data_IF_718867763692
#
_entry.id   IF_718867763692
#
_cell.length_a   1.000
_cell.length_b   1.000
_cell.length_c   1.000
_cell.angle_alpha   90.00
_cell.angle_beta   90.00
_cell.angle_gamma   90.00
#
_symmetry.space_group_name_H-M   'P 1'
#
loop_
_entity.id
_entity.type
_entity.pdbx_description
1 polymer ?
#
# COMPACT_ATOMS: atom_id res chain seq x y z
N UNK A 1 -19.20 -16.60 -55.13
CA UNK A 1 -18.76 -17.19 -54.26
C UNK A 1 -18.16 -15.76 -53.11
N UNK A 2 -18.13 -15.84 -52.15
CA UNK A 2 -18.23 -14.52 -51.40
C UNK A 2 -16.46 -15.10 -50.55
N UNK A 3 -15.22 -14.10 -50.80
CA UNK A 3 -14.06 -14.46 -50.39
C UNK A 3 -14.23 -14.06 -49.26
N UNK A 4 -13.41 -14.91 -47.85
CA UNK A 4 -13.44 -14.61 -46.54
C UNK A 4 -13.23 -13.36 -46.35
N UNK A 5 -13.53 -12.51 -45.17
CA UNK A 5 -12.74 -11.09 -45.15
C UNK A 5 -11.96 -11.54 -43.99
N UNK A 6 -10.47 -11.59 -44.49
CA UNK A 6 -9.22 -11.78 -43.29
C UNK A 6 -9.80 -10.64 -42.21
N UNK A 7 -9.40 -10.88 -41.00
CA UNK A 7 -9.52 -9.58 -39.84
C UNK A 7 -8.20 -9.51 -39.12
N UNK A 8 -7.27 -9.05 -38.85
CA UNK A 8 -6.31 -8.43 -38.67
C UNK A 8 -6.50 -7.82 -37.14
N UNK A 9 -5.79 -9.11 -36.23
CA UNK A 9 -5.98 -8.56 -34.47
C UNK A 9 -4.32 -8.06 -34.27
N UNK A 10 -4.01 -6.64 -33.29
CA UNK A 10 -3.10 -6.77 -32.50
C UNK A 10 -2.62 -7.51 -31.86
N UNK A 11 -1.59 -8.19 -31.48
CA UNK A 11 -1.04 -9.02 -30.49
C UNK A 11 -0.56 -8.50 -28.85
N UNK A 12 -1.06 -7.08 -29.29
CA UNK A 12 -0.08 -6.35 -28.01
C UNK A 12 -1.78 -5.93 -26.97
N UNK A 13 -2.82 -5.50 -27.73
CA UNK A 13 -3.27 -5.23 -27.05
C UNK A 13 -5.39 -5.62 -27.81
N UNK A 14 -5.28 -6.22 -28.69
CA UNK A 14 -6.58 -6.88 -28.87
C UNK A 14 -7.36 -6.09 -30.01
N UNK A 15 -7.04 -5.24 -30.55
CA UNK A 15 -8.06 -3.99 -31.43
C UNK A 15 -7.77 -4.73 -33.19
N UNK A 16 -9.01 -4.88 -33.69
CA UNK A 16 -8.63 -5.63 -34.86
C UNK A 16 -9.61 -4.55 -35.69
N UNK A 17 -9.03 -4.95 -37.41
CA UNK A 17 -9.46 -3.93 -38.39
C UNK A 17 -9.49 -5.08 -39.39
N UNK A 18 -10.33 -4.93 -40.27
CA UNK A 18 -10.21 -5.68 -41.72
C UNK A 18 -9.09 -5.53 -42.97
N UNK A 19 -8.41 -4.66 -42.59
CA UNK A 19 -7.49 -4.35 -42.99
C UNK A 19 -5.63 -4.46 -42.50
N UNK A 20 -5.36 -5.07 -43.26
CA UNK A 20 -3.81 -5.27 -42.45
C UNK A 20 -3.22 -3.59 -42.53
N UNK A 21 -2.75 -3.29 -41.09
CA UNK A 21 -2.13 -1.71 -40.98
C UNK A 21 -0.26 -2.23 -39.85
N UNK A 22 0.74 -1.53 -40.71
CA UNK A 22 2.05 -1.71 -39.92
C UNK A 22 1.86 -1.44 -38.60
N UNK A 23 1.30 -0.66 -38.14
CA UNK A 23 1.13 0.20 -36.72
C UNK A 23 -0.39 -0.05 -36.28
N UNK A 24 -0.64 -0.46 -35.10
CA UNK A 24 -1.61 -0.49 -34.50
C UNK A 24 -2.56 0.76 -33.76
N UNK A 25 -3.71 0.67 -34.66
CA UNK A 25 -4.73 2.60 -34.12
C UNK A 25 -4.78 2.68 -32.78
N UNK A 26 -4.41 1.80 -31.89
CA UNK A 26 -5.45 1.49 -30.23
C UNK A 26 -3.63 2.24 -29.86
N UNK A 27 -2.98 1.06 -29.75
CA UNK A 27 -1.84 1.19 -28.67
C UNK A 27 -0.48 1.34 -29.55
N UNK A 28 -0.48 1.80 -30.63
CA UNK A 28 0.25 2.16 -31.67
C UNK A 28 1.91 1.38 -32.20
N UNK A 29 1.54 0.08 -31.29
CA UNK A 29 2.54 -0.47 -30.97
C UNK A 29 2.73 -1.13 -33.05
N UNK A 30 4.23 -1.55 -33.60
CA UNK A 30 4.78 -1.49 -34.63
C UNK A 30 4.88 -2.90 -35.05
N UNK A 31 4.25 -3.95 -36.28
CA UNK A 31 4.66 -5.10 -36.18
C UNK A 31 3.90 -5.75 -35.72
N UNK A 32 2.91 -5.43 -34.77
CA UNK A 32 2.07 -6.05 -33.85
C UNK A 32 0.29 -6.73 -34.02
N UNK A 33 0.56 -6.89 -36.13
CA UNK A 33 -1.01 -7.27 -36.50
C UNK A 33 -0.66 -8.48 -37.35
N UNK A 34 -1.75 -9.65 -36.84
CA UNK A 34 -1.66 -10.89 -37.30
C UNK A 34 -2.65 -11.12 -37.99
N UNK A 35 -2.74 -12.02 -39.16
CA UNK A 35 -4.18 -12.20 -39.53
C UNK A 35 -5.01 -13.37 -38.83
N UNK A 36 -6.22 -12.95 -38.21
CA UNK A 36 -6.66 -13.73 -37.47
C UNK A 36 -8.10 -14.45 -38.54
N UNK A 37 -8.43 -16.14 -38.27
CA UNK A 37 -9.22 -16.67 -39.28
C UNK A 37 -10.31 -16.54 -38.24
N UNK A 38 -11.37 -16.44 -39.25
CA UNK A 38 -12.84 -15.93 -39.13
C UNK A 38 -13.60 -17.17 -38.43
N UNK A 39 -13.71 -17.16 -37.47
CA UNK A 39 -14.55 -18.46 -36.54
C UNK A 39 -15.49 -17.89 -36.12
N UNK A 40 -16.53 -18.04 -36.99
CA UNK A 40 -18.17 -17.25 -36.73
C UNK A 40 -18.87 -17.44 -35.32
N UNK A 41 -18.96 -16.57 -34.86
CA UNK A 41 -19.75 -16.31 -33.30
C UNK A 41 -20.40 -14.76 -32.75
N UNK A 42 -21.50 -14.76 -33.42
CA UNK A 42 -22.24 -13.98 -32.89
C UNK A 42 -22.27 -13.66 -31.03
N UNK A 43 -21.74 -12.67 -30.41
CA UNK A 43 -21.75 -12.93 -29.17
C UNK A 43 -21.34 -11.31 -28.26
N UNK A 44 -22.33 -10.65 -28.25
CA UNK A 44 -22.45 -9.37 -27.11
C UNK A 44 -21.44 -9.69 -25.83
N UNK A 45 -20.45 -8.56 -26.00
CA UNK A 45 -19.60 -8.69 -24.51
C UNK A 45 -18.34 -9.46 -24.27
N UNK A 46 -17.04 -8.66 -24.16
CA UNK A 46 -15.59 -8.79 -24.02
C UNK A 46 -16.20 -8.67 -22.31
N UNK A 47 -16.01 -10.13 -21.84
CA UNK A 47 -16.13 -10.35 -20.56
C UNK A 47 -14.93 -10.81 -21.11
N UNK A 48 -13.74 -10.06 -20.41
CA UNK A 48 -12.60 -10.34 -19.88
C UNK A 48 -12.21 -11.81 -18.97
N UNK A 49 -12.06 -12.92 -19.69
CA UNK A 49 -12.05 -14.30 -18.84
C UNK A 49 -11.03 -14.50 -18.15
N UNK A 50 -11.36 -14.08 -17.04
CA UNK A 50 -11.22 -14.07 -15.85
C UNK A 50 -10.51 -15.23 -15.84
N UNK A 51 -8.90 -15.79 -15.84
CA UNK A 51 -8.43 -16.83 -16.02
C UNK A 51 -8.56 -17.43 -14.33
N UNK A 52 -9.68 -18.08 -13.60
CA UNK A 52 -9.66 -18.97 -12.26
C UNK A 52 -8.33 -19.58 -12.16
N UNK A 53 -7.39 -18.45 -11.56
CA UNK A 53 -5.75 -19.20 -11.05
C UNK A 53 -6.43 -20.04 -10.15
N UNK A 54 -5.65 -21.24 -10.20
CA UNK A 54 -5.74 -22.31 -9.29
C UNK A 54 -5.46 -21.83 -8.15
N UNK A 55 -6.60 -21.49 -7.18
CA UNK A 55 -6.54 -20.82 -5.68
C UNK A 55 -5.57 -21.90 -4.94
N UNK A 56 -3.88 -21.28 -4.60
CA UNK A 56 -3.14 -22.39 -3.99
C UNK A 56 -3.92 -22.62 -2.20
N UNK A 57 -3.90 -24.05 -1.87
CA UNK A 57 -5.22 -24.40 -0.57
C UNK A 57 -4.44 -23.64 0.84
N UNK A 58 -3.48 -22.63 0.74
CA UNK A 58 -3.39 -21.68 1.90
C UNK A 58 -4.33 -20.64 1.36
N UNK A 59 -4.83 -20.56 -0.03
CA UNK A 59 -5.57 -19.04 0.08
C UNK A 59 -7.26 -19.57 -0.49
N UNK A 60 -7.53 -20.60 -0.17
CA UNK A 60 -8.96 -21.23 -0.61
C UNK A 60 -9.49 -20.46 1.10
N UNK A 61 -10.83 -19.65 0.83
CA UNK A 61 -11.65 -19.17 1.42
C UNK A 61 -12.05 -20.49 2.61
N UNK A 62 -11.73 -20.62 4.03
CA UNK A 62 -12.40 -21.39 4.92
C UNK A 62 -13.29 -21.08 5.72
N UNK A 63 -14.37 -21.49 6.42
CA UNK A 63 -15.45 -21.22 7.68
C UNK A 63 -14.42 -20.21 8.71
N UNK A 64 -14.72 -19.43 8.94
CA UNK A 64 -14.10 -18.60 10.05
C UNK A 64 -13.67 -19.54 11.31
N UNK A 65 -14.71 -20.26 11.80
CA UNK A 65 -14.44 -21.45 13.05
C UNK A 65 -13.30 -22.00 12.55
N UNK A 66 -12.76 -22.19 11.19
CA UNK A 66 -11.94 -23.24 10.82
C UNK A 66 -10.34 -22.37 10.53
N UNK A 67 -10.73 -20.94 11.33
CA UNK A 67 -9.32 -20.13 10.77
C UNK A 67 -8.52 -20.00 12.15
N UNK A 68 -7.45 -20.31 12.52
CA UNK A 68 -6.60 -20.43 13.66
C UNK A 68 -6.31 -19.17 13.86
N UNK A 69 -6.66 -18.59 15.16
CA UNK A 69 -6.30 -17.34 16.26
C UNK A 69 -4.59 -16.77 16.62
N UNK A 70 -4.08 -18.35 16.61
CA UNK A 70 -3.03 -18.39 17.72
C UNK A 70 -1.49 -17.37 17.71
N UNK A 71 -1.49 -16.60 16.24
CA UNK A 71 -0.87 -15.77 15.57
C UNK A 71 -1.21 -14.20 15.90
N UNK A 72 -2.57 -13.92 16.24
CA UNK A 72 -2.99 -12.70 16.16
C UNK A 72 -3.70 -11.82 17.36
N UNK A 73 -2.21 -12.61 18.55
CA UNK A 73 -3.19 -11.75 20.07
C UNK A 73 -2.35 -10.04 19.02
N UNK A 74 -3.74 -8.87 20.16
CA UNK A 74 -3.58 -8.14 19.69
C UNK A 74 -2.61 -7.57 21.09
N UNK A 75 -1.88 -6.28 21.24
CA UNK A 75 -0.81 -5.78 22.03
C UNK A 75 -1.21 -4.50 22.49
N UNK A 76 -0.79 -3.82 23.41
CA UNK A 76 -1.33 -2.77 24.00
C UNK A 76 -0.24 -1.53 23.92
N UNK A 77 -1.27 -0.59 23.20
CA UNK A 77 -0.17 0.46 23.19
C UNK A 77 0.59 1.57 24.21
N UNK A 78 -0.23 1.34 25.60
CA UNK A 78 -0.32 1.57 26.70
C UNK A 78 -0.57 3.08 26.69
N UNK A 79 -1.72 3.32 25.55
CA UNK A 79 -2.55 4.47 25.44
C UNK A 79 -4.01 3.83 25.37
N UNK A 80 -4.06 4.31 26.97
CA UNK A 80 -5.73 3.50 27.01
C UNK A 80 -6.91 3.70 26.53
N UNK A 81 -6.69 5.32 25.48
CA UNK A 81 -8.00 5.34 24.61
C UNK A 81 -7.96 4.89 23.02
N UNK A 82 -7.18 5.13 23.04
CA UNK A 82 -6.39 4.71 21.26
C UNK A 82 -6.37 3.04 21.96
N UNK A 83 -5.80 2.30 22.72
CA UNK A 83 -6.24 0.84 22.40
C UNK A 83 -8.33 0.66 22.43
N UNK A 84 -8.71 1.28 23.13
CA UNK A 84 -9.80 0.83 23.44
C UNK A 84 -10.74 1.21 21.82
N UNK A 85 -10.31 2.15 21.37
CA UNK A 85 -10.58 2.72 19.97
C UNK A 85 -10.57 1.22 18.67
N UNK A 86 -8.95 1.02 18.91
CA UNK A 86 -8.60 -0.36 18.28
C UNK A 86 -9.28 -1.58 18.84
N UNK A 87 -9.88 -1.90 19.75
CA UNK A 87 -10.26 -3.04 20.40
C UNK A 87 -9.59 -3.92 21.12
N UNK A 88 -8.44 -3.57 21.68
CA UNK A 88 -7.50 -4.16 22.98
C UNK A 88 -6.07 -3.95 22.76
N UNK A 89 -5.90 -3.15 21.20
CA UNK A 89 -4.48 -3.06 20.79
C UNK A 89 -4.34 -2.59 19.26
N UNK A 90 -2.52 -2.92 19.23
CA UNK A 90 -2.50 -2.97 17.76
C UNK A 90 -2.29 -4.81 17.58
N UNK A 91 -2.91 -4.98 16.24
CA UNK A 91 -2.47 -6.29 15.91
C UNK A 91 -1.55 -6.88 14.58
N UNK A 92 -1.26 -7.49 14.40
CA UNK A 92 -0.30 -8.00 13.58
C UNK A 92 -0.28 -7.85 12.27
N UNK A 93 0.41 -7.14 11.18
CA UNK A 93 -0.16 -6.86 9.82
C UNK A 93 -1.22 -6.06 9.62
N UNK A 94 -2.04 -4.96 10.56
CA UNK A 94 -3.01 -4.46 10.44
C UNK A 94 -2.57 -3.17 10.11
N UNK A 95 -3.23 -2.02 9.67
CA UNK A 95 -2.62 -1.16 8.92
C UNK A 95 -4.28 -0.07 9.20
N UNK A 96 -3.54 1.02 9.94
CA UNK A 96 -4.89 1.80 10.76
C UNK A 96 -4.21 3.32 9.83
N UNK A 97 -5.58 4.04 9.67
CA UNK A 97 -5.30 5.24 9.38
C UNK A 97 -5.44 6.30 10.70
N UNK A 98 -5.13 6.62 10.74
CA UNK A 98 -5.68 8.28 11.97
C UNK A 98 -5.34 9.88 10.97
N UNK A 99 -6.35 9.84 11.06
CA UNK A 99 -7.08 11.23 9.82
C UNK A 99 -7.63 12.10 11.01
N UNK A 100 -7.53 13.26 10.44
CA UNK A 100 -7.90 14.42 11.25
C UNK A 100 -7.65 16.11 10.55
N UNK A 101 -7.75 16.83 11.34
CA UNK A 101 -7.57 18.22 10.91
C UNK A 101 -5.71 18.43 11.44
N UNK A 102 -5.20 19.30 10.73
CA UNK A 102 -3.73 19.54 11.09
C UNK A 102 -4.00 20.71 12.56
N UNK A 103 -2.73 20.22 13.53
CA UNK A 103 -2.57 20.73 14.66
C UNK A 103 -3.40 20.31 16.05
N UNK A 104 -4.28 19.17 15.65
CA UNK A 104 -4.98 18.67 16.34
C UNK A 104 -4.84 17.51 17.70
N UNK A 105 -2.84 17.42 17.16
CA UNK A 105 -2.18 16.52 18.25
C UNK A 105 -1.95 15.12 17.74
N UNK A 106 -2.23 14.78 16.09
CA UNK A 106 -1.62 13.12 15.87
C UNK A 106 -0.50 13.40 16.28
N UNK A 107 0.38 13.74 15.69
CA UNK A 107 2.10 13.52 15.54
C UNK A 107 2.54 13.65 16.96
N UNK A 108 1.84 13.87 17.73
CA UNK A 108 1.73 14.00 19.33
C UNK A 108 1.77 13.02 19.80
N UNK A 109 0.72 12.04 19.89
CA UNK A 109 -0.20 10.99 19.77
C UNK A 109 0.54 9.74 19.82
N UNK A 110 1.02 9.86 18.06
CA UNK A 110 1.78 8.95 17.69
C UNK A 110 3.41 8.45 18.24
N UNK A 111 3.41 9.83 18.36
CA UNK A 111 5.05 9.70 19.40
C UNK A 111 4.67 9.24 20.50
N UNK A 112 3.85 9.71 21.31
CA UNK A 112 3.80 8.83 22.50
C UNK A 112 3.13 7.39 22.65
N UNK A 113 2.68 6.91 21.19
CA UNK A 113 2.40 5.23 20.99
C UNK A 113 3.88 4.59 20.39
N UNK A 114 4.24 5.48 19.76
CA UNK A 114 5.61 4.89 19.13
C UNK A 114 6.63 4.51 20.54
N UNK A 115 6.74 5.73 20.90
CA UNK A 115 8.17 5.49 22.24
C UNK A 115 7.68 4.61 23.39
N UNK A 116 5.88 4.37 23.88
CA UNK A 116 5.26 3.55 24.70
C UNK A 116 5.39 1.84 24.28
N UNK A 117 5.34 1.75 23.31
CA UNK A 117 5.90 0.76 22.38
C UNK A 117 7.42 0.20 22.14
N UNK A 118 8.01 1.24 22.38
CA UNK A 118 9.58 1.17 21.74
C UNK A 118 10.09 0.52 23.35
N UNK A 119 9.43 1.61 24.49
CA UNK A 119 9.79 1.10 26.04
C UNK A 119 9.62 -0.21 26.21
N UNK A 120 8.52 -0.87 25.58
CA UNK A 120 8.46 -2.40 25.81
C UNK A 120 9.28 -3.12 25.39
N UNK A 121 10.43 -3.13 24.68
CA UNK A 121 11.14 -3.43 24.19
C UNK A 121 11.24 -3.69 22.60
N UNK A 122 10.10 -3.82 21.58
CA UNK A 122 9.93 -3.57 20.82
C UNK A 122 10.53 -2.41 19.83
N UNK A 123 11.02 -3.30 18.15
CA UNK A 123 11.90 -1.97 17.91
C UNK A 123 10.30 -1.32 16.83
N UNK A 124 10.77 0.29 17.04
CA UNK A 124 9.68 1.12 16.34
C UNK A 124 10.11 1.98 15.21
N UNK A 125 10.01 2.18 14.31
CA UNK A 125 10.43 2.87 12.84
C UNK A 125 9.24 3.92 12.79
N UNK A 126 9.97 5.75 13.01
CA UNK A 126 8.75 6.42 13.23
C UNK A 126 9.18 7.47 12.06
N UNK A 127 8.92 7.44 10.71
CA UNK A 127 8.79 8.10 9.36
C UNK A 127 8.25 9.13 9.14
N UNK A 128 8.91 10.54 9.28
CA UNK A 128 8.24 11.50 8.57
C UNK A 128 8.88 12.62 7.91
N UNK A 129 7.85 12.52 7.02
CA UNK A 129 7.69 13.67 5.62
C UNK A 129 7.81 14.97 6.16
N UNK A 130 7.25 15.50 7.20
CA UNK A 130 7.05 16.82 7.04
C UNK A 130 8.06 17.94 8.23
N UNK A 131 8.30 17.12 9.38
CA UNK A 131 9.30 17.30 10.18
C UNK A 131 10.54 17.05 10.17
N UNK A 132 11.51 17.58 10.17
CA UNK A 132 13.01 17.02 10.34
C UNK A 132 13.29 16.53 11.69
N UNK A 133 14.21 15.63 11.66
CA UNK A 133 14.51 14.76 12.64
C UNK A 133 14.88 15.70 13.96
N UNK A 134 15.57 16.83 13.77
CA UNK A 134 15.72 17.56 15.28
C UNK A 134 14.70 17.86 15.59
N UNK A 135 13.39 18.35 15.02
CA UNK A 135 12.48 18.82 15.28
C UNK A 135 11.70 17.79 16.02
N UNK A 136 11.36 16.63 15.39
CA UNK A 136 10.87 15.52 16.23
C UNK A 136 11.69 14.81 17.51
N UNK A 137 12.80 15.25 17.49
CA UNK A 137 13.65 14.81 18.82
C UNK A 137 13.41 15.69 19.56
N UNK A 138 13.36 16.83 19.30
CA UNK A 138 13.38 17.90 20.16
C UNK A 138 11.51 17.74 20.96
N UNK A 139 10.67 17.56 20.20
CA UNK A 139 9.31 16.95 20.94
C UNK A 139 9.68 16.03 21.78
N UNK A 140 9.90 14.90 21.31
CA UNK A 140 10.41 13.62 22.16
C UNK A 140 10.73 13.73 23.47
N UNK A 141 11.92 14.73 23.68
CA UNK A 141 12.19 15.39 24.87
C UNK A 141 11.55 15.34 25.62
N UNK A 142 10.68 16.48 25.10
CA UNK A 142 9.64 17.30 26.13
C UNK A 142 8.70 15.94 26.12
N UNK A 143 8.42 15.24 25.50
CA UNK A 143 7.85 14.92 26.24
C UNK A 143 7.92 13.15 26.91
N UNK A 144 8.71 13.02 26.91
CA UNK A 144 9.81 12.06 27.89
C UNK A 144 9.84 10.46 26.80
N UNK A 145 9.70 10.76 25.93
CA UNK A 145 9.33 9.92 24.57
C UNK A 145 10.63 9.10 23.70
N UNK A 146 11.74 9.43 24.53
CA UNK A 146 13.43 9.26 23.87
C UNK A 146 13.10 7.91 24.56
N UNK A 147 13.65 6.79 23.71
CA UNK A 147 13.89 5.26 24.24
C UNK A 147 15.00 4.93 23.14
N UNK A 148 15.93 3.63 23.09
CA UNK A 148 17.36 3.40 22.12
C UNK A 148 15.96 2.58 20.74
N UNK A 149 14.78 1.99 21.67
CA UNK A 149 14.27 0.93 20.34
C UNK A 149 13.40 2.41 19.46
N UNK A 150 13.29 3.03 19.27
CA UNK A 150 12.49 4.28 18.66
C UNK A 150 13.47 4.84 17.75
N UNK A 151 13.51 4.46 16.37
CA UNK A 151 14.24 4.66 15.24
C UNK A 151 13.45 5.86 14.80
N UNK A 152 14.20 6.69 14.19
CA UNK A 152 13.55 8.03 13.22
C UNK A 152 13.99 8.16 11.55
N UNK A 153 13.57 8.14 10.71
CA UNK A 153 13.63 8.87 9.60
C UNK A 153 12.74 10.08 8.86
N UNK A 154 13.45 10.90 8.54
CA UNK A 154 12.66 12.07 7.51
C UNK A 154 12.83 11.39 6.47
N UNK A 155 11.91 10.84 5.42
CA UNK A 155 12.10 10.58 4.17
C UNK A 155 10.70 10.66 3.61
N UNK A 156 11.07 10.95 2.36
CA UNK A 156 9.82 11.45 1.10
C UNK A 156 9.55 10.54 -0.29
N UNK A 157 10.38 9.67 -0.21
CA UNK A 157 10.59 8.37 -1.16
C UNK A 157 10.41 7.24 -0.42
N UNK A 158 9.16 6.77 -1.66
CA UNK A 158 9.07 5.10 -0.65
C UNK A 158 10.01 4.11 -0.60
N UNK A 159 10.62 4.20 -1.94
CA UNK A 159 11.59 3.14 -1.84
C UNK A 159 12.77 2.92 -1.04
N UNK A 160 12.91 4.70 -0.07
CA UNK A 160 13.74 4.69 1.04
C UNK A 160 12.98 4.19 2.28
N UNK A 161 11.89 4.80 2.21
CA UNK A 161 11.28 4.19 3.45
C UNK A 161 11.15 2.75 3.25
N UNK A 162 10.98 1.26 2.47
CA UNK A 162 11.13 0.43 2.26
C UNK A 162 12.59 -0.20 2.77
N UNK A 163 13.23 0.65 2.20
CA UNK A 163 14.80 0.32 2.49
C UNK A 163 14.89 0.49 4.26
N UNK A 164 14.26 1.81 4.97
CA UNK A 164 14.46 1.83 6.26
C UNK A 164 13.74 0.22 7.26
N UNK A 165 12.57 0.30 6.71
CA UNK A 165 11.93 -1.18 7.05
C UNK A 165 13.06 -2.13 7.06
N UNK A 166 13.51 -2.97 5.84
CA UNK A 166 14.30 -3.59 5.80
C UNK A 166 15.64 -3.79 6.65
N UNK A 167 16.37 -2.57 7.35
CA UNK A 167 17.52 -2.26 7.75
C UNK A 167 16.83 -2.06 9.21
N UNK A 168 16.35 -1.78 9.41
CA UNK A 168 15.55 -1.40 11.08
C UNK A 168 14.62 -2.80 11.53
N UNK A 169 14.13 -3.39 10.57
CA UNK A 169 13.52 -4.86 10.76
C UNK A 169 12.37 -4.11 11.82
N UNK A 170 11.74 -3.06 11.85
CA UNK A 170 10.55 -2.83 13.28
C UNK A 170 9.33 -3.87 13.17
N UNK A 171 8.76 -3.96 14.76
CA UNK A 171 7.52 -4.45 14.88
C UNK A 171 6.37 -3.49 15.17
N UNK A 172 6.99 -2.49 14.44
CA UNK A 172 5.86 -1.02 14.55
C UNK A 172 6.24 -0.36 13.34
N UNK A 173 5.35 0.31 12.71
CA UNK A 173 5.60 1.46 11.59
C UNK A 173 4.89 2.68 12.06
N UNK A 174 5.05 3.71 11.93
CA UNK A 174 4.47 4.91 12.06
C UNK A 174 4.88 5.42 10.50
N UNK A 175 3.94 6.24 10.26
CA UNK A 175 4.35 6.98 9.01
C UNK A 175 3.12 9.00 9.26
N UNK A 176 4.14 9.58 9.09
CA UNK A 176 3.78 10.98 9.85
C UNK A 176 3.87 11.57 8.72
N UNK A 177 3.73 11.91 7.31
CA UNK A 177 2.16 11.60 6.84
C UNK A 177 2.34 10.85 5.37
N UNK A 178 1.14 10.06 4.89
CA UNK A 178 1.20 9.07 3.54
C UNK A 178 1.30 10.36 2.49
N UNK A 179 0.69 11.66 2.95
CA UNK A 179 0.52 12.96 2.06
C UNK A 179 1.88 13.48 0.97
N UNK A 180 3.01 13.41 2.12
CA UNK A 180 4.18 13.65 2.02
C UNK A 180 4.81 12.37 1.12
N UNK A 181 4.72 11.37 1.54
CA UNK A 181 5.47 10.75 0.78
C UNK A 181 5.23 10.04 -0.97
N UNK A 182 6.32 9.81 -1.53
CA UNK A 182 5.61 9.81 -3.23
C UNK A 182 6.92 8.33 -3.53
N UNK A 183 6.11 7.81 -4.55
CA UNK A 183 6.60 7.23 -5.53
C UNK A 183 6.94 7.05 -6.10
N UNK A 184 8.64 7.33 -6.81
CA UNK A 184 8.75 7.79 -7.75
C UNK A 184 8.62 7.26 -9.64
N UNK A 185 8.03 6.23 -9.10
CA UNK A 185 7.69 5.14 -10.21
C UNK A 185 6.83 5.33 -11.27
N UNK A 186 5.88 6.68 -10.30
CA UNK A 186 4.15 7.14 -10.96
C UNK A 186 4.28 8.24 -11.08
N UNK A 187 3.59 9.38 -12.10
CA UNK A 187 4.12 9.85 -12.20
C UNK A 187 2.57 10.74 -10.98
N UNK A 188 3.33 12.17 -10.62
CA UNK A 188 2.31 12.74 -10.03
C UNK A 188 3.57 13.59 -8.87
N UNK A 189 2.75 14.65 -7.94
CA UNK A 189 3.44 15.25 -6.77
C UNK A 189 3.02 14.40 -5.86
N UNK A 190 4.05 14.64 -4.36
CA UNK A 190 3.50 14.21 -3.17
C UNK A 190 1.75 14.79 -2.69
N UNK A 191 1.23 13.83 -2.07
CA UNK A 191 -0.37 14.45 -1.53
C UNK A 191 -1.17 14.46 -3.06
N UNK A 192 -0.80 13.67 -4.25
CA UNK A 192 -1.97 13.85 -5.33
C UNK A 192 -2.41 12.28 -4.79
N UNK A 193 -3.80 11.98 -5.33
CA UNK A 193 -4.01 11.04 -4.84
C UNK A 193 -3.49 9.23 -5.53
N UNK A 194 -3.42 9.35 -6.76
CA UNK A 194 -2.83 8.62 -7.00
C UNK A 194 -1.45 8.16 -6.54
N UNK A 195 -0.61 9.22 -5.85
CA UNK A 195 0.72 8.77 -5.28
C UNK A 195 0.17 8.13 -3.66
N UNK A 196 -0.86 8.99 -3.11
CA UNK A 196 -1.50 8.66 -2.02
C UNK A 196 -2.04 7.11 -2.41
N UNK A 197 -2.75 6.21 -2.67
CA UNK A 197 -3.13 5.11 -3.66
C UNK A 197 -1.59 4.46 -3.44
N UNK A 198 -0.34 4.41 -4.21
CA UNK A 198 0.57 3.41 -4.70
C UNK A 198 0.98 3.04 -2.97
N UNK A 199 1.92 4.56 -2.45
CA UNK A 199 2.10 4.72 -1.12
C UNK A 199 1.23 3.68 -0.19
N UNK A 200 0.00 3.66 0.07
CA UNK A 200 -0.86 2.84 0.87
C UNK A 200 -0.89 1.69 0.70
N UNK A 201 -0.94 1.33 -0.83
CA UNK A 201 -1.07 0.00 -1.91
C UNK A 201 0.41 -1.12 -1.03
N UNK A 202 1.44 -0.48 -1.34
CA UNK A 202 2.94 -0.55 -0.91
C UNK A 202 2.87 -1.09 0.31
N UNK A 203 2.30 -0.13 1.34
CA UNK A 203 2.31 -0.28 3.01
C UNK A 203 1.66 -1.43 3.37
N UNK A 204 0.38 -1.12 2.91
CA UNK A 204 -0.56 -2.66 2.93
C UNK A 204 -0.19 -3.74 2.78
N UNK A 205 0.82 -3.76 1.74
CA UNK A 205 1.11 -5.03 1.31
C UNK A 205 2.23 -5.67 2.37
N UNK A 206 3.12 -4.39 2.36
CA UNK A 206 4.48 -4.91 3.39
C UNK A 206 3.86 -5.16 4.74
N UNK A 207 2.86 -4.57 5.55
CA UNK A 207 2.18 -4.98 6.43
C UNK A 207 1.92 -6.01 6.29
N UNK A 208 0.95 -6.57 5.53
CA UNK A 208 0.80 -8.41 5.71
C UNK A 208 1.62 -9.02 5.41
N UNK A 209 2.68 -8.99 4.55
CA UNK A 209 3.72 -9.89 4.47
C UNK A 209 4.45 -9.97 5.39
N UNK A 210 4.95 -9.31 6.38
CA UNK A 210 5.59 -8.90 7.45
C UNK A 210 4.81 -9.25 8.97
N UNK A 211 3.67 -9.68 8.70
CA UNK A 211 2.95 -9.33 10.14
C UNK A 211 3.27 -7.97 10.82
N UNK A 212 3.43 -6.69 9.87
CA UNK A 212 4.06 -5.51 10.45
C UNK A 212 3.33 -4.62 10.52
N UNK A 213 2.45 -4.46 11.93
CA UNK A 213 1.50 -3.05 12.29
C UNK A 213 1.58 -2.28 11.89
N UNK A 214 1.21 -1.14 10.93
CA UNK A 214 1.10 0.40 10.73
C UNK A 214 0.46 1.12 10.81
N UNK A 215 1.12 2.38 11.25
CA UNK A 215 0.16 3.60 11.66
C UNK A 215 0.53 4.67 10.26
N UNK A 216 -0.70 4.85 9.57
CA UNK A 216 -0.15 6.12 8.83
C UNK A 216 -1.26 7.50 9.31
N UNK A 217 -0.41 8.65 9.11
CA UNK A 217 -1.19 9.62 9.47
C UNK A 217 -1.69 10.18 8.01
N UNK A 218 -3.24 10.78 8.06
CA UNK A 218 -4.04 11.10 7.13
C UNK A 218 -3.93 12.85 7.64
N UNK A 219 -4.20 14.05 6.36
CA UNK A 219 -4.74 15.37 7.17
C UNK A 219 -6.00 15.03 5.96
N UNK A 220 -7.24 15.63 6.53
CA UNK A 220 -8.60 15.79 5.94
C UNK A 220 -8.13 17.38 5.82
N UNK A 221 -8.52 17.40 3.77
CA UNK A 221 -8.05 18.54 3.91
C UNK A 221 -10.26 19.22 3.14
N UNK A 222 -10.68 20.12 3.71
CA UNK A 222 -12.08 20.34 3.24
C UNK A 222 -12.03 20.70 1.70
#
# INVERSE_FOLDING_TARGET
MANPKSTFVCTECGWSTPKWVGRCGECQAWDSMQEGAVGGGRGLGVAKQVRALKLVESSAAKPITDVSTERVAAWSTQVGEFDRVLGGGLVPGAVVLLSGEPGVGKSTLLLEVAANTAKSGKRVLYVTGEESVGQVRLRAERTGALTDNLYLAAETDLSTVLGQIDAVSPELLVVDSVQTIAASEIDGAAGMPSQIREVAANLIRVAKERALPVILVGHVTK
#
